data_IF_985173090664
#
_entry.id   IF_985173090664
#
_cell.length_a   1.000
_cell.length_b   1.000
_cell.length_c   1.000
_cell.angle_alpha   90.00
_cell.angle_beta   90.00
_cell.angle_gamma   90.00
#
_symmetry.space_group_name_H-M   'P 1'
#
loop_
_entity.id
_entity.type
_entity.pdbx_description
1 polymer ?
#
# COMPACT_ATOMS: atom_id res chain seq x y z
N UNK A 1 -5.27 -18.09 6.86
CA UNK A 1 -5.03 -17.19 7.61
C UNK A 1 -3.93 -16.37 6.83
N UNK A 2 -4.83 -14.97 7.04
CA UNK A 2 -3.62 -13.97 6.45
C UNK A 2 -2.85 -13.27 7.21
N UNK A 3 -2.06 -12.61 7.18
CA UNK A 3 -1.41 -11.61 7.83
C UNK A 3 -1.55 -9.70 6.83
N UNK A 4 -2.13 -9.01 7.83
CA UNK A 4 -2.05 -7.90 7.28
C UNK A 4 -1.35 -7.09 7.60
N UNK A 5 -0.56 -6.88 6.42
CA UNK A 5 0.40 -5.76 6.82
C UNK A 5 0.57 -4.24 5.76
N UNK A 6 0.78 -3.20 7.13
CA UNK A 6 0.77 -2.15 6.80
C UNK A 6 1.93 -1.44 6.32
N UNK A 7 2.02 -0.65 5.43
CA UNK A 7 3.34 -0.36 5.02
C UNK A 7 3.05 1.32 4.52
N UNK A 8 3.32 2.60 5.40
CA UNK A 8 4.08 3.74 4.32
C UNK A 8 5.07 4.02 3.73
N UNK A 9 4.64 4.41 2.41
CA UNK A 9 5.71 4.56 1.90
C UNK A 9 5.56 6.38 1.46
N UNK A 10 6.53 6.95 0.63
CA UNK A 10 6.89 8.14 0.65
C UNK A 10 7.51 8.30 -0.33
N UNK A 11 7.06 9.19 -1.88
CA UNK A 11 7.68 9.67 -2.79
C UNK A 11 8.35 10.76 -3.13
N UNK A 12 9.41 11.08 -4.06
CA UNK A 12 9.27 12.50 -4.29
C UNK A 12 9.66 12.57 -5.60
N UNK A 13 8.63 13.67 -6.58
CA UNK A 13 7.98 13.56 -7.95
C UNK A 13 8.64 15.01 -7.87
N UNK A 14 9.08 14.79 -9.13
CA UNK A 14 9.40 16.55 -9.90
C UNK A 14 8.25 16.68 -10.25
N UNK A 15 7.14 16.21 -10.50
CA UNK A 15 5.79 16.80 -11.01
C UNK A 15 4.49 16.55 -10.06
N UNK A 16 3.48 16.90 -10.59
CA UNK A 16 2.46 16.30 -10.16
C UNK A 16 1.69 14.71 -10.92
N UNK A 17 1.77 15.79 -11.74
CA UNK A 17 1.51 14.22 -12.71
C UNK A 17 2.62 12.46 -12.89
N UNK A 18 3.72 12.86 -11.69
CA UNK A 18 4.30 11.59 -11.86
C UNK A 18 4.50 10.75 -10.36
N UNK A 19 3.73 12.26 -9.34
CA UNK A 19 3.06 11.27 -8.14
C UNK A 19 1.68 10.72 -8.47
N UNK A 20 0.85 11.43 -9.97
CA UNK A 20 -0.68 10.24 -9.67
C UNK A 20 0.32 9.43 -10.81
N UNK A 21 0.99 9.16 -11.66
CA UNK A 21 1.21 8.15 -12.40
C UNK A 21 2.10 7.01 -11.29
N UNK A 22 2.54 7.34 -10.72
CA UNK A 22 2.95 6.32 -9.18
C UNK A 22 1.93 5.74 -8.38
N UNK A 23 0.80 6.58 -8.10
CA UNK A 23 -0.69 6.03 -7.29
C UNK A 23 -1.09 5.43 -8.32
N UNK A 24 -1.76 5.36 -9.51
CA UNK A 24 -2.29 4.55 -10.41
C UNK A 24 -1.56 3.22 -10.73
N UNK A 25 -0.67 3.42 -10.67
CA UNK A 25 0.31 1.97 -10.76
C UNK A 25 0.20 1.44 -9.37
N UNK A 26 0.17 1.82 -8.52
CA UNK A 26 0.34 1.15 -7.08
C UNK A 26 -1.09 0.86 -6.87
N UNK A 27 -2.12 1.47 -7.38
CA UNK A 27 -3.35 0.89 -7.18
C UNK A 27 -3.51 -0.15 -7.89
N UNK A 28 -3.07 -0.05 -9.38
CA UNK A 28 -3.34 -1.98 -10.10
C UNK A 28 -2.62 -2.58 -9.51
N UNK A 29 -1.19 -2.19 -9.02
CA UNK A 29 -0.58 -3.37 -8.21
C UNK A 29 -0.96 -4.24 -7.49
N UNK A 30 -1.95 -3.31 -6.38
CA UNK A 30 -2.50 -3.90 -5.29
C UNK A 30 -3.54 -4.21 -5.86
N UNK A 31 -4.46 -3.89 -6.86
CA UNK A 31 -5.88 -4.94 -7.30
C UNK A 31 -5.58 -5.70 -8.24
N UNK A 32 -4.52 -6.22 -8.09
CA UNK A 32 -3.97 -7.58 -8.57
C UNK A 32 -4.49 -9.05 -7.92
N UNK A 33 -5.08 -9.82 -8.56
CA UNK A 33 -5.29 -11.00 -8.13
C UNK A 33 -4.49 -11.87 -7.55
N UNK A 34 -4.10 -12.64 -6.48
CA UNK A 34 -3.22 -13.85 -6.19
C UNK A 34 -4.27 -14.70 -7.00
N UNK A 35 -3.23 -15.85 -7.07
CA UNK A 35 -3.75 -16.87 -7.37
C UNK A 35 -4.49 -17.63 -6.58
N UNK A 36 -4.43 -17.41 -5.08
CA UNK A 36 -5.75 -17.20 -4.01
C UNK A 36 -6.92 -16.88 -4.23
N UNK A 37 -7.06 -15.91 -5.44
CA UNK A 37 -8.93 -15.72 -5.48
C UNK A 37 -8.88 -14.06 -4.85
N UNK A 38 -7.69 -13.73 -3.91
CA UNK A 38 -7.83 -12.38 -3.48
C UNK A 38 -6.88 -11.44 -4.01
N UNK A 39 -7.24 -9.99 -3.37
CA UNK A 39 -6.04 -9.06 -3.93
C UNK A 39 -5.08 -8.98 -3.08
N UNK A 40 -4.03 -8.51 -3.70
CA UNK A 40 -2.87 -8.12 -3.11
C UNK A 40 -3.25 -7.15 -1.72
N UNK A 41 -3.82 -6.36 -2.28
CA UNK A 41 -3.91 -4.88 -1.00
C UNK A 41 -4.31 -4.11 -1.36
N UNK A 42 -4.63 -2.87 -0.64
CA UNK A 42 -5.47 -1.53 -1.32
C UNK A 42 -4.91 -0.72 -0.19
N UNK A 43 -4.72 0.80 -1.15
CA UNK A 43 -4.51 2.15 -0.69
C UNK A 43 -5.57 2.32 0.72
N UNK A 44 -4.90 2.77 1.93
CA UNK A 44 -5.56 3.04 3.14
C UNK A 44 -5.70 4.49 3.14
N UNK A 45 -4.25 5.14 2.69
CA UNK A 45 -4.18 7.18 3.04
C UNK A 45 -3.33 7.13 1.34
N UNK A 46 -3.73 8.55 0.72
CA UNK A 46 -2.80 9.40 0.00
C UNK A 46 -2.95 10.41 0.27
N UNK A 47 -1.83 11.19 0.46
CA UNK A 47 -1.43 12.66 0.77
C UNK A 47 -0.48 12.78 -0.01
N UNK A 48 -0.65 13.95 -1.14
CA UNK A 48 0.30 14.47 -1.59
C UNK A 48 0.05 15.77 -1.41
N UNK A 49 1.45 16.82 -1.49
CA UNK A 49 2.11 17.78 -1.26
C UNK A 49 3.19 18.52 -1.88
N UNK A 50 2.64 19.84 -2.08
CA UNK A 50 3.12 20.47 -3.14
C UNK A 50 4.40 21.10 -1.89
N UNK A 51 5.71 20.78 -2.37
CA UNK A 51 6.81 21.09 -1.76
C UNK A 51 7.73 21.79 -2.22
N UNK A 52 7.75 23.31 -1.74
CA UNK A 52 8.75 24.56 -2.55
C UNK A 52 10.00 24.67 -1.31
N UNK A 53 11.29 24.60 -1.45
CA UNK A 53 12.09 24.53 -0.98
C UNK A 53 13.18 25.25 -1.81
N UNK A 54 13.95 26.74 -0.92
CA UNK A 54 14.66 27.71 -1.41
C UNK A 54 15.25 27.46 -2.95
N UNK A 55 15.92 26.19 -3.16
CA UNK A 55 16.41 25.71 -4.06
C UNK A 55 15.75 24.89 -5.64
N UNK A 56 15.00 24.51 -4.92
CA UNK A 56 14.00 23.58 -5.84
C UNK A 56 11.59 23.66 -5.18
N UNK A 57 11.13 23.55 -6.28
CA UNK A 57 10.11 22.28 -6.04
C UNK A 57 9.67 21.02 -6.08
N UNK A 58 9.38 20.76 -5.69
CA UNK A 58 8.76 18.86 -5.47
C UNK A 58 7.50 18.55 -5.58
N UNK A 59 6.87 17.39 -5.33
CA UNK A 59 5.58 16.88 -5.27
C UNK A 59 6.25 15.64 -3.91
N UNK A 60 5.64 15.66 -2.49
CA UNK A 60 5.82 14.41 -2.01
C UNK A 60 4.62 13.74 -2.28
N UNK A 61 4.39 12.22 -2.70
CA UNK A 61 3.31 11.56 -1.90
C UNK A 61 3.95 10.89 -0.79
N UNK A 62 2.62 10.51 -0.22
CA UNK A 62 3.05 9.70 1.13
C UNK A 62 1.74 8.29 0.60
N UNK A 63 1.72 7.50 0.63
CA UNK A 63 1.12 6.27 -0.11
C UNK A 63 1.25 5.09 1.87
N UNK A 64 -0.08 5.23 2.40
CA UNK A 64 -0.22 4.32 3.51
C UNK A 64 -1.16 3.00 2.71
N UNK A 65 -0.32 1.46 2.95
CA UNK A 65 -0.85 0.81 1.79
C UNK A 65 -0.80 -0.55 2.72
N UNK A 66 -2.06 -1.39 2.58
CA UNK A 66 -2.83 -2.83 3.38
C UNK A 66 -2.29 -3.86 2.47
N UNK A 67 -1.79 -4.57 3.13
CA UNK A 67 -1.19 -5.79 2.15
C UNK A 67 -2.06 -6.85 2.41
N UNK A 68 -2.34 -7.77 1.81
CA UNK A 68 -2.92 -9.52 2.20
C UNK A 68 -1.58 -10.20 2.20
N UNK A 69 -0.78 -10.58 3.12
CA UNK A 69 0.33 -11.57 3.09
C UNK A 69 -0.51 -12.98 3.07
N UNK A 70 0.15 -13.84 2.57
CA UNK A 70 0.04 -15.33 3.13
C UNK A 70 0.84 -15.60 4.13
N UNK A 71 0.49 -16.16 4.76
CA UNK A 71 0.70 -16.43 6.33
C UNK A 71 2.00 -17.09 6.37
N UNK A 72 2.39 -17.93 5.41
CA UNK A 72 3.77 -18.91 5.48
C UNK A 72 5.52 -17.29 5.03
N UNK A 73 4.48 -16.38 4.77
CA UNK A 73 5.45 -15.47 4.48
C UNK A 73 5.90 -14.40 5.72
N UNK A 74 4.58 -13.94 6.53
CA UNK A 74 4.35 -13.89 7.67
C UNK A 74 4.68 -14.37 9.21
N UNK A 75 4.95 -15.80 8.84
CA UNK A 75 5.49 -16.42 10.07
C UNK A 75 7.14 -16.49 10.09
N UNK A 76 7.61 -15.89 9.04
CA UNK A 76 9.10 -15.57 8.88
C UNK A 76 10.12 -13.71 9.41
N UNK A 77 8.46 -13.35 9.69
CA UNK A 77 9.03 -11.92 10.13
C UNK A 77 9.65 -11.86 11.47
N UNK A 78 10.84 -11.62 11.38
CA UNK A 78 10.99 -11.32 13.06
C UNK A 78 10.72 -9.97 13.54
N UNK A 79 10.18 -8.98 13.04
CA UNK A 79 9.49 -7.34 13.02
C UNK A 79 7.96 -7.48 14.06
N UNK A 80 7.15 -8.61 13.77
CA UNK A 80 5.65 -9.07 13.70
C UNK A 80 5.36 -8.94 15.73
N UNK A 81 4.97 -8.04 15.78
CA UNK A 81 4.09 -8.04 17.06
C UNK A 81 2.59 -8.49 16.42
N UNK A 82 2.02 -9.67 16.05
CA UNK A 82 1.53 -11.17 16.14
C UNK A 82 0.16 -11.03 16.18
N UNK A 83 -0.75 -9.56 15.41
CA UNK A 83 -2.63 -9.44 15.76
C UNK A 83 -2.98 -9.97 14.71
N UNK A 84 -3.52 -11.20 15.07
CA UNK A 84 -3.94 -11.86 14.04
C UNK A 84 -5.13 -11.70 13.70
N UNK A 85 -5.93 -10.95 12.89
CA UNK A 85 -7.63 -10.29 13.19
C UNK A 85 -8.46 -10.76 11.68
N UNK A 86 -9.29 -11.76 11.09
CA UNK A 86 -9.88 -12.03 10.08
C UNK A 86 -10.78 -10.84 10.14
N UNK A 87 -10.83 -10.02 9.10
CA UNK A 87 -11.48 -8.72 8.35
C UNK A 87 -11.80 -9.38 7.01
N UNK A 88 -13.00 -9.42 6.97
CA UNK A 88 -13.95 -9.50 5.71
C UNK A 88 -14.74 -10.79 5.28
N UNK A 89 -15.72 -11.31 5.51
CA UNK A 89 -16.11 -12.46 5.48
C UNK A 89 -17.31 -11.99 3.91
N UNK A 90 -17.09 -13.01 3.10
CA UNK A 90 -17.20 -12.98 1.84
C UNK A 90 -18.72 -12.23 1.71
N UNK A 91 -19.11 -11.62 1.09
CA UNK A 91 -20.79 -11.58 0.33
C UNK A 91 -20.95 -12.74 -0.11
N UNK A 92 -22.25 -12.99 0.54
CA UNK A 92 -22.79 -14.38 0.25
C UNK A 92 -23.77 -14.12 -1.09
N UNK A 93 -23.32 -15.24 -2.06
CA UNK A 93 -24.19 -15.45 -3.12
C UNK A 93 -25.58 -15.03 -3.60
#
# INVERSE_FOLDING_TARGET
MIKVLNQTTEYYCSTEKEAQDILDKRKADLDTITDDGRKLGRIMKQILEDKVTSDNQYYKLTIKEEYNLAVDVAQSDPHDDNDYVELFPMPEK
#
